data_IF_226107223364
#
_entry.id   IF_226107223364
#
_cell.length_a   1.000
_cell.length_b   1.000
_cell.length_c   1.000
_cell.angle_alpha   90.00
_cell.angle_beta   90.00
_cell.angle_gamma   90.00
#
_symmetry.space_group_name_H-M   'P 1'
#
loop_
_entity.id
_entity.type
_entity.pdbx_description
1 polymer ?
#
# COMPACT_ATOMS: atom_id res chain seq x y z
N UNK A 1 -6.67 -38.19 -17.71
CA UNK A 1 -5.70 -38.81 -18.36
C UNK A 1 -4.47 -38.12 -18.42
N UNK A 2 -3.07 -38.66 -17.27
CA UNK A 2 -2.01 -37.95 -17.56
C UNK A 2 -1.46 -37.32 -18.97
N UNK A 3 -1.04 -36.38 -18.67
CA UNK A 3 -0.58 -35.61 -20.25
C UNK A 3 1.11 -36.72 -20.98
N UNK A 4 1.01 -37.03 -21.94
CA UNK A 4 2.20 -37.74 -22.41
C UNK A 4 3.22 -36.69 -22.57
N UNK A 5 4.61 -37.68 -22.83
CA UNK A 5 5.91 -36.52 -22.49
C UNK A 5 6.20 -35.28 -23.56
N UNK A 6 5.70 -35.47 -24.69
CA UNK A 6 5.90 -34.28 -25.21
C UNK A 6 4.83 -33.57 -25.04
N UNK A 7 3.35 -33.11 -24.56
CA UNK A 7 2.66 -32.51 -24.16
C UNK A 7 3.44 -31.66 -22.88
N UNK A 8 3.64 -32.30 -21.71
CA UNK A 8 4.35 -31.42 -20.51
C UNK A 8 5.65 -31.36 -21.14
N UNK A 9 6.38 -31.04 -21.77
CA UNK A 9 7.62 -30.58 -22.19
C UNK A 9 7.40 -29.29 -23.06
N UNK A 10 6.36 -29.78 -23.76
CA UNK A 10 6.00 -28.25 -24.42
C UNK A 10 5.27 -27.49 -23.22
N UNK A 11 4.65 -27.48 -22.53
CA UNK A 11 3.52 -26.90 -21.43
C UNK A 11 4.98 -26.45 -20.41
N UNK A 12 5.73 -27.48 -19.91
CA UNK A 12 7.00 -26.83 -19.52
C UNK A 12 7.61 -25.89 -19.95
N UNK A 13 8.30 -25.93 -21.05
CA UNK A 13 8.86 -24.77 -22.05
C UNK A 13 8.15 -23.74 -22.11
N UNK A 14 6.77 -23.74 -22.21
CA UNK A 14 5.78 -22.59 -21.71
C UNK A 14 6.00 -21.74 -20.58
N UNK A 15 5.82 -22.88 -19.62
CA UNK A 15 5.85 -21.64 -18.21
C UNK A 15 7.68 -21.31 -18.06
N UNK A 16 8.29 -21.87 -18.48
CA UNK A 16 9.95 -21.54 -18.35
C UNK A 16 9.70 -20.10 -18.89
N UNK A 17 9.65 -20.21 -20.47
CA UNK A 17 9.69 -18.95 -21.05
C UNK A 17 8.77 -17.93 -20.47
N UNK A 18 7.51 -18.16 -20.16
CA UNK A 18 6.53 -17.15 -19.22
C UNK A 18 7.39 -16.64 -17.69
N UNK A 19 7.98 -17.52 -16.74
CA UNK A 19 8.58 -17.31 -16.15
C UNK A 19 9.67 -16.18 -16.05
N UNK A 20 10.84 -16.42 -17.09
CA UNK A 20 11.86 -15.89 -18.07
C UNK A 20 11.48 -14.06 -18.41
N UNK A 21 9.84 -14.02 -19.10
CA UNK A 21 9.69 -13.10 -19.35
C UNK A 21 9.16 -11.81 -18.66
N UNK A 22 8.25 -12.83 -17.41
CA UNK A 22 7.90 -12.39 -16.12
C UNK A 22 8.92 -11.45 -15.46
N UNK A 23 10.13 -12.19 -15.58
CA UNK A 23 11.16 -11.80 -14.31
C UNK A 23 11.72 -10.78 -15.16
N UNK A 24 12.16 -10.29 -16.23
CA UNK A 24 12.72 -9.30 -17.19
C UNK A 24 11.58 -8.04 -17.40
N UNK A 25 10.06 -8.62 -17.10
CA UNK A 25 9.97 -7.02 -16.67
C UNK A 25 9.67 -6.80 -15.37
N UNK A 26 9.24 -7.55 -14.31
CA UNK A 26 9.48 -7.15 -13.13
C UNK A 26 11.17 -6.81 -12.53
N UNK A 27 11.99 -6.68 -12.94
CA UNK A 27 13.22 -6.46 -12.60
C UNK A 27 13.65 -5.28 -12.62
N UNK A 28 12.94 -4.19 -14.02
CA UNK A 28 13.41 -2.90 -13.94
C UNK A 28 12.57 -2.46 -12.81
N UNK A 29 11.34 -2.87 -12.56
CA UNK A 29 9.86 -2.18 -11.44
C UNK A 29 10.75 -2.54 -10.32
N UNK A 30 11.20 -4.07 -9.71
CA UNK A 30 11.82 -4.05 -8.67
C UNK A 30 12.85 -3.26 -7.92
N UNK A 31 13.92 -2.78 -9.11
CA UNK A 31 15.05 -1.97 -9.27
C UNK A 31 14.23 -0.20 -9.03
N UNK A 32 13.48 -0.18 -8.73
CA UNK A 32 12.66 1.19 -9.40
C UNK A 32 12.99 2.33 -10.50
N UNK A 33 13.64 1.65 -11.66
CA UNK A 33 14.84 2.09 -12.36
C UNK A 33 14.12 3.56 -12.99
N UNK A 34 13.11 4.02 -13.15
CA UNK A 34 12.95 4.29 -14.18
C UNK A 34 12.61 6.11 -12.49
N UNK A 35 12.26 5.52 -11.37
CA UNK A 35 12.29 6.49 -10.48
C UNK A 35 13.70 7.21 -10.04
N UNK A 36 14.21 6.78 -10.16
CA UNK A 36 15.61 6.49 -9.77
C UNK A 36 16.77 6.99 -10.64
N UNK A 37 16.68 6.96 -11.80
CA UNK A 37 17.19 7.67 -13.07
C UNK A 37 16.33 9.06 -12.95
N UNK A 38 14.99 9.46 -13.06
CA UNK A 38 14.46 10.77 -12.75
C UNK A 38 14.86 11.10 -11.55
N UNK A 39 15.38 10.76 -11.10
CA UNK A 39 15.68 11.18 -9.54
C UNK A 39 17.36 11.51 -8.78
N UNK A 40 18.14 11.26 -10.03
CA UNK A 40 19.40 10.49 -9.57
C UNK A 40 19.84 12.11 -9.10
N UNK A 41 19.73 12.70 -9.72
CA UNK A 41 20.51 14.43 -8.42
C UNK A 41 19.52 15.00 -7.43
N UNK A 42 18.25 14.62 -7.16
CA UNK A 42 17.54 14.68 -6.16
C UNK A 42 18.33 14.94 -5.04
N UNK A 43 17.84 15.66 -3.58
CA UNK A 43 18.76 15.09 -2.41
C UNK A 43 18.53 14.12 -2.33
N UNK A 44 19.18 13.37 -1.50
CA UNK A 44 18.97 12.57 -0.06
C UNK A 44 17.67 12.83 0.90
N UNK A 45 16.75 11.58 0.57
CA UNK A 45 15.78 11.93 1.51
C UNK A 45 15.11 13.27 1.43
N UNK A 46 14.67 14.03 0.21
CA UNK A 46 14.44 15.70 0.61
C UNK A 46 14.78 16.35 1.23
N UNK A 47 15.86 15.89 1.82
CA UNK A 47 16.77 17.07 3.27
C UNK A 47 17.52 18.05 2.06
N UNK A 48 16.86 19.24 2.59
CA UNK A 48 17.22 20.90 2.11
C UNK A 48 17.35 21.55 3.05
N UNK A 49 18.04 22.55 3.14
CA UNK A 49 18.23 23.97 4.05
C UNK A 49 17.90 25.33 3.49
N UNK A 50 16.22 25.64 3.44
CA UNK A 50 15.73 26.58 3.09
C UNK A 50 15.75 28.17 3.82
N UNK A 51 16.04 28.86 3.54
CA UNK A 51 16.30 30.29 3.91
C UNK A 51 15.59 30.44 4.98
N UNK A 52 15.67 31.30 6.34
CA UNK A 52 14.80 31.00 7.15
C UNK A 52 14.56 32.49 7.93
N UNK A 53 15.87 33.14 7.50
CA UNK A 53 16.21 34.34 8.18
C UNK A 53 16.22 35.47 6.89
N UNK A 54 15.52 36.82 7.49
CA UNK A 54 15.44 38.42 6.04
C UNK A 54 16.93 38.84 6.95
N UNK A 55 17.70 38.83 5.21
CA UNK A 55 18.87 39.71 5.43
C UNK A 55 19.98 38.90 4.32
N UNK A 56 21.37 38.99 4.26
CA UNK A 56 22.31 38.12 4.05
C UNK A 56 23.56 37.81 4.89
N UNK A 57 23.53 36.82 5.33
CA UNK A 57 24.80 36.28 5.66
C UNK A 57 25.78 35.29 4.94
N UNK A 58 26.95 35.42 4.77
CA UNK A 58 27.51 34.76 3.68
C UNK A 58 27.81 33.05 4.16
N UNK A 59 28.34 32.93 5.26
CA UNK A 59 28.51 31.86 6.12
C UNK A 59 27.26 30.88 6.33
N UNK A 60 26.10 31.26 6.22
CA UNK A 60 24.61 30.88 6.16
C UNK A 60 24.18 30.33 4.53
N UNK A 61 24.71 31.28 3.69
CA UNK A 61 24.99 30.83 2.16
C UNK A 61 25.12 29.67 1.68
N UNK A 62 26.98 29.98 2.38
CA UNK A 62 27.95 28.76 2.27
C UNK A 62 27.23 27.11 2.85
N UNK A 63 26.71 27.46 4.35
CA UNK A 63 26.57 26.41 4.98
C UNK A 63 25.23 25.61 3.93
N UNK A 64 24.39 26.29 3.19
CA UNK A 64 23.13 25.66 2.94
C UNK A 64 23.44 25.35 1.60
N UNK A 65 24.47 25.87 0.74
CA UNK A 65 24.83 25.55 -0.30
C UNK A 65 25.72 24.01 -0.33
N UNK A 66 26.70 23.83 0.69
CA UNK A 66 27.36 22.74 1.36
C UNK A 66 26.41 21.77 1.39
N UNK A 67 25.56 22.25 2.48
CA UNK A 67 24.55 21.12 3.26
C UNK A 67 23.61 20.25 1.16
N UNK A 68 23.40 21.33 0.69
CA UNK A 68 22.45 20.80 -0.13
C UNK A 68 23.30 20.01 -1.44
N UNK A 69 24.14 20.58 -0.98
CA UNK A 69 25.23 20.10 -2.84
C UNK A 69 25.92 18.46 -2.11
N UNK A 70 26.21 17.95 -0.17
CA UNK A 70 26.38 16.89 0.33
C UNK A 70 25.17 16.45 -0.35
N UNK A 71 23.97 16.90 0.32
CA UNK A 71 22.58 15.78 0.32
C UNK A 71 22.29 15.14 -1.00
N UNK A 72 23.41 15.90 -1.96
CA UNK A 72 22.41 15.29 -3.18
C UNK A 72 23.63 14.55 -3.93
N UNK A 73 24.71 14.80 -3.45
CA UNK A 73 26.29 13.64 -3.31
C UNK A 73 25.40 11.97 -3.06
N UNK A 74 25.25 12.26 -1.83
CA UNK A 74 24.60 11.10 -1.16
C UNK A 74 23.38 10.29 -1.79
N UNK A 75 22.73 11.02 -2.72
CA UNK A 75 21.81 11.01 -3.39
C UNK A 75 21.88 9.98 -4.37
N UNK A 76 22.55 10.70 -5.24
CA UNK A 76 23.26 10.51 -6.53
C UNK A 76 24.41 8.83 -6.17
N UNK A 77 25.21 8.97 -5.30
CA UNK A 77 26.16 8.26 -5.57
C UNK A 77 24.70 6.57 -4.86
N UNK A 78 24.04 6.17 -3.75
CA UNK A 78 23.13 5.96 -3.30
C UNK A 78 22.06 5.16 -4.52
N UNK A 79 21.51 5.89 -5.57
CA UNK A 79 21.00 5.54 -6.52
C UNK A 79 21.77 4.84 -7.46
N UNK A 80 22.92 5.80 -7.65
CA UNK A 80 23.65 5.21 -8.80
C UNK A 80 24.49 3.45 -8.63
N UNK A 81 24.18 2.99 -7.29
CA UNK A 81 24.82 1.98 -6.82
C UNK A 81 23.58 0.57 -7.05
N UNK A 82 22.19 1.69 -6.98
CA UNK A 82 21.41 0.73 -6.95
C UNK A 82 21.56 0.11 -8.54
N UNK A 83 21.31 1.28 -9.40
CA UNK A 83 21.40 1.08 -10.94
C UNK A 83 22.83 0.21 -11.27
N UNK A 84 23.92 0.14 -11.14
CA UNK A 84 24.55 -0.65 -11.52
C UNK A 84 24.27 -2.05 -11.18
N UNK A 85 23.87 -2.09 -9.80
CA UNK A 85 23.60 -3.51 -9.58
C UNK A 85 22.56 -4.20 -10.15
N UNK A 86 21.39 -3.66 -10.58
CA UNK A 86 20.50 -3.81 -11.87
C UNK A 86 20.97 -4.45 -12.83
N UNK A 87 21.60 -3.41 -13.61
CA UNK A 87 22.57 -3.90 -14.94
C UNK A 87 23.86 -5.11 -15.06
N UNK A 88 24.35 -5.11 -13.90
CA UNK A 88 25.24 -6.52 -13.19
C UNK A 88 24.15 -7.83 -13.35
N UNK A 89 23.57 -7.40 -12.52
CA UNK A 89 22.18 -8.66 -12.44
C UNK A 89 21.30 -8.85 -13.64
N UNK A 90 20.97 -8.06 -14.56
CA UNK A 90 20.76 -8.31 -15.67
C UNK A 90 21.98 -8.89 -16.63
N UNK A 91 23.54 -8.11 -16.58
CA UNK A 91 24.16 -8.80 -17.39
C UNK A 91 24.36 -10.51 -17.19
N UNK A 92 24.43 -10.66 -15.63
CA UNK A 92 24.41 -12.43 -15.23
C UNK A 92 22.97 -13.00 -15.85
N UNK A 93 21.77 -12.40 -15.67
CA UNK A 93 21.43 -13.31 -16.30
C UNK A 93 20.88 -13.22 -17.43
N UNK A 94 21.23 -12.76 -18.35
CA UNK A 94 21.36 -12.72 -19.39
C UNK A 94 22.53 -13.85 -20.14
N UNK A 95 23.95 -13.84 -19.64
CA UNK A 95 24.78 -14.65 -19.96
C UNK A 95 24.61 -15.88 -19.19
N UNK A 96 23.40 -16.16 -18.05
CA UNK A 96 23.98 -17.49 -17.53
C UNK A 96 22.19 -17.77 -18.12
N UNK A 97 21.06 -17.23 -18.91
CA UNK A 97 20.19 -18.18 -19.06
C UNK A 97 20.36 -19.49 -20.12
N UNK A 98 21.04 -19.52 -21.02
CA UNK A 98 21.50 -20.46 -22.22
C UNK A 98 22.01 -21.90 -21.43
N UNK A 99 22.33 -21.52 -19.95
CA UNK A 99 22.89 -22.55 -19.42
C UNK A 99 22.06 -22.88 -18.05
N UNK A 100 21.49 -22.27 -17.74
CA UNK A 100 20.16 -22.65 -17.04
C UNK A 100 18.97 -23.14 -18.03
N UNK A 101 18.73 -22.97 -19.22
CA UNK A 101 17.85 -23.09 -20.08
C UNK A 101 18.11 -25.00 -20.46
N UNK A 102 19.67 -24.87 -20.55
CA UNK A 102 20.15 -25.96 -20.82
C UNK A 102 19.76 -27.28 -19.89
N UNK A 103 19.86 -26.78 -18.42
CA UNK A 103 20.21 -27.63 -16.99
C UNK A 103 18.47 -27.94 -16.97
N UNK A 104 17.60 -26.92 -17.19
CA UNK A 104 16.64 -27.16 -17.14
C UNK A 104 16.05 -28.11 -18.69
N UNK A 105 16.11 -28.33 -19.43
CA UNK A 105 16.01 -29.28 -21.00
C UNK A 105 16.70 -30.79 -20.32
N UNK A 106 17.96 -30.84 -19.69
CA UNK A 106 18.62 -31.94 -18.38
C UNK A 106 17.57 -32.78 -18.13
N UNK A 107 17.22 -31.69 -16.64
CA UNK A 107 15.87 -32.14 -15.65
C UNK A 107 14.74 -32.59 -16.16
N UNK A 108 14.26 -31.99 -17.45
CA UNK A 108 12.87 -32.38 -17.94
C UNK A 108 12.68 -34.21 -18.12
N UNK A 109 13.06 -34.74 -17.89
CA UNK A 109 13.05 -36.28 -18.06
C UNK A 109 12.51 -36.36 -16.61
N UNK A 110 13.49 -35.90 -15.56
CA UNK A 110 13.31 -36.72 -14.03
C UNK A 110 12.13 -35.63 -13.47
N UNK A 111 11.69 -34.55 -13.72
CA UNK A 111 10.46 -33.56 -13.82
C UNK A 111 8.99 -34.42 -13.72
N UNK A 112 9.23 -34.92 -15.48
CA UNK A 112 8.17 -35.68 -16.04
C UNK A 112 8.04 -36.90 -15.01
N UNK A 113 8.88 -37.52 -14.29
CA UNK A 113 9.02 -38.92 -13.84
C UNK A 113 8.29 -38.79 -12.52
N UNK A 114 8.71 -37.39 -11.93
CA UNK A 114 8.08 -36.98 -10.70
C UNK A 114 6.39 -36.34 -11.21
N UNK A 115 5.99 -35.52 -11.79
CA UNK A 115 4.81 -35.71 -12.80
C UNK A 115 3.89 -36.69 -12.55
N UNK A 116 4.23 -37.61 -13.71
CA UNK A 116 3.94 -38.92 -13.38
C UNK A 116 3.61 -39.83 -12.25
N UNK A 117 4.76 -39.58 -11.03
CA UNK A 117 4.05 -40.14 -9.91
C UNK A 117 3.39 -39.83 -9.15
N UNK A 118 3.35 -38.30 -9.43
CA UNK A 118 1.81 -37.68 -8.87
C UNK A 118 0.94 -37.78 -8.90
N UNK A 119 -0.34 -38.00 -8.22
CA UNK A 119 -1.69 -37.28 -8.63
C UNK A 119 -1.87 -36.70 -9.06
N UNK A 120 -2.85 -36.79 -10.14
CA UNK A 120 -3.59 -35.33 -10.98
C UNK A 120 -3.70 -33.96 -10.39
N UNK A 121 -4.14 -33.39 -10.79
CA UNK A 121 -4.68 -31.71 -9.88
C UNK A 121 -5.79 -32.22 -9.58
N UNK A 122 -6.43 -33.16 -10.57
CA UNK A 122 -8.20 -33.26 -10.36
C UNK A 122 -8.03 -34.28 -9.55
N UNK A 123 -7.43 -35.11 -9.62
CA UNK A 123 -7.29 -36.58 -8.23
C UNK A 123 -7.08 -35.64 -6.71
N UNK A 124 -5.95 -34.74 -6.75
CA UNK A 124 -6.03 -34.33 -5.72
C UNK A 124 -6.93 -33.10 -5.06
N UNK A 125 -7.93 -32.17 -6.23
CA UNK A 125 -8.67 -31.43 -5.97
C UNK A 125 -9.90 -32.54 -5.43
N UNK A 126 -10.24 -33.84 -6.03
CA UNK A 126 -11.24 -34.28 -5.91
C UNK A 126 -11.00 -35.12 -4.68
N UNK A 127 -9.89 -35.89 -3.97
CA UNK A 127 -9.24 -36.12 -2.58
C UNK A 127 -9.77 -35.16 -1.58
N UNK A 128 -9.09 -33.81 -1.76
CA UNK A 128 -9.21 -32.59 -0.93
C UNK A 128 -9.99 -32.73 -0.68
N UNK A 129 -11.27 -32.64 -1.52
CA UNK A 129 -12.89 -32.20 -1.77
C UNK A 129 -13.53 -33.31 -0.77
N UNK A 130 -13.26 -34.39 -0.86
CA UNK A 130 -13.69 -35.70 -0.03
C UNK A 130 -13.39 -35.75 1.03
N UNK A 131 -12.51 -35.81 1.47
CA UNK A 131 -11.68 -35.48 2.93
C UNK A 131 -12.46 -33.98 3.60
N UNK A 132 -12.27 -32.69 3.16
CA UNK A 132 -13.07 -31.37 3.70
C UNK A 132 -14.57 -31.65 3.68
N UNK A 133 -15.33 -32.38 2.87
CA UNK A 133 -16.90 -32.25 2.81
C UNK A 133 -17.04 -33.85 3.88
N UNK A 134 -16.39 -34.30 3.90
CA UNK A 134 -16.81 -35.54 5.18
C UNK A 134 -15.93 -35.08 6.71
N UNK A 135 -15.69 -34.24 6.65
CA UNK A 135 -15.07 -33.30 8.36
C UNK A 135 -15.81 -32.22 8.76
N UNK A 136 -16.47 -31.37 7.07
CA UNK A 136 -17.34 -30.32 8.06
C UNK A 136 -18.82 -29.75 6.79
N UNK A 137 -19.42 -30.96 6.68
CA UNK A 137 -20.51 -31.62 6.54
C UNK A 137 -21.21 -31.63 7.53
N UNK A 138 -21.91 -31.15 8.19
CA UNK A 138 -23.03 -31.40 9.39
C UNK A 138 -24.52 -31.79 8.72
N UNK A 139 -24.75 -31.28 7.95
CA UNK A 139 -26.11 -31.40 7.17
C UNK A 139 -26.57 -31.47 5.47
N UNK A 140 -26.97 -32.57 5.09
CA UNK A 140 -26.71 -32.62 3.40
C UNK A 140 -27.56 -30.99 2.95
N UNK A 141 -28.40 -30.50 3.45
CA UNK A 141 -28.57 -29.15 2.62
C UNK A 141 -27.62 -28.25 2.50
N UNK A 142 -26.87 -28.28 3.08
CA UNK A 142 -26.00 -27.19 3.14
C UNK A 142 -24.38 -28.10 1.93
N UNK A 143 -24.76 -29.38 1.46
CA UNK A 143 -24.28 -29.53 0.21
C UNK A 143 -23.08 -28.79 -0.23
N UNK A 144 -24.36 -27.51 -1.54
CA UNK A 144 -23.94 -26.96 -2.39
C UNK A 144 -23.00 -26.00 -1.90
N UNK A 145 -23.61 -25.09 -0.77
CA UNK A 145 -22.58 -24.27 -0.09
C UNK A 145 -21.16 -24.38 0.64
N UNK A 146 -21.14 -25.92 0.88
CA UNK A 146 -19.61 -26.09 1.01
C UNK A 146 -18.94 -26.60 -0.01
N UNK A 147 -19.78 -26.98 -1.13
CA UNK A 147 -18.69 -27.16 -2.44
C UNK A 147 -18.07 -26.09 -3.00
N UNK A 148 -19.18 -25.07 -2.88
CA UNK A 148 -18.79 -23.45 -3.90
C UNK A 148 -18.33 -23.02 -2.64
N UNK A 149 -17.93 -23.19 -1.51
CA UNK A 149 -17.01 -22.36 -1.05
C UNK A 149 -15.42 -23.64 -1.06
N UNK A 150 -15.84 -24.56 -1.03
CA UNK A 150 -14.06 -25.25 -1.56
C UNK A 150 -13.78 -25.37 -2.50
N UNK A 151 -14.62 -25.19 -3.78
CA UNK A 151 -14.02 -24.82 -5.09
C UNK A 151 -13.68 -22.79 -4.89
N UNK A 152 -14.02 -22.28 -3.99
CA UNK A 152 -13.45 -21.31 -3.55
C UNK A 152 -12.05 -21.23 -3.06
N UNK A 153 -11.93 -22.10 -1.86
CA UNK A 153 -10.74 -21.92 -1.09
C UNK A 153 -9.90 -22.69 -1.85
N UNK A 154 -9.96 -24.07 -3.03
CA UNK A 154 -9.36 -24.42 -3.53
C UNK A 154 -8.22 -23.32 -4.89
N UNK A 155 -9.36 -22.91 -5.48
CA UNK A 155 -8.74 -21.43 -6.11
C UNK A 155 -7.36 -20.56 -5.51
N UNK A 156 -8.24 -20.22 -4.48
CA UNK A 156 -7.17 -19.15 -3.79
C UNK A 156 -5.64 -19.84 -3.00
N UNK A 157 -5.81 -21.36 -2.62
CA UNK A 157 -4.43 -21.97 -2.53
C UNK A 157 -3.86 -22.19 -4.17
N UNK A 158 -4.71 -22.54 -4.99
CA UNK A 158 -3.78 -22.94 -5.90
C UNK A 158 -3.68 -22.16 -6.90
N UNK A 159 -3.83 -20.70 -7.14
CA UNK A 159 -3.45 -19.89 -7.62
C UNK A 159 -2.10 -19.37 -7.19
N UNK A 160 -1.99 -19.40 -5.76
CA UNK A 160 -0.40 -19.13 -4.98
C UNK A 160 0.38 -19.34 -5.58
N UNK A 161 0.70 -20.78 -5.79
CA UNK A 161 1.82 -21.66 -6.39
C UNK A 161 2.89 -21.34 -7.47
N UNK A 162 2.30 -20.07 -8.20
CA UNK A 162 3.15 -20.21 -9.38
C UNK A 162 3.91 -19.09 -8.61
N UNK A 163 4.95 -18.61 -8.07
CA UNK A 163 6.02 -17.79 -8.22
C UNK A 163 6.22 -16.69 -8.79
N UNK A 164 6.15 -16.95 -10.40
CA UNK A 164 6.67 -16.71 -11.32
C UNK A 164 5.83 -15.36 -12.15
N UNK A 165 4.43 -15.64 -11.86
CA UNK A 165 3.42 -15.00 -12.23
C UNK A 165 3.40 -13.69 -11.92
N UNK A 166 3.19 -12.65 -12.89
CA UNK A 166 3.61 -11.19 -12.63
C UNK A 166 2.76 -10.45 -11.82
N UNK A 167 1.26 -11.02 -11.61
CA UNK A 167 0.89 -10.71 -10.01
C UNK A 167 1.46 -10.98 -9.09
N UNK A 168 1.91 -12.05 -8.67
CA UNK A 168 2.87 -12.56 -7.44
C UNK A 168 3.84 -12.30 -7.74
N UNK A 169 4.67 -11.72 -8.57
CA UNK A 169 6.26 -10.60 -8.67
C UNK A 169 6.07 -9.42 -8.13
N UNK A 170 4.65 -8.74 -8.58
CA UNK A 170 4.63 -7.86 -8.11
C UNK A 170 3.99 -7.36 -6.88
N UNK A 171 3.42 -8.38 -6.00
CA UNK A 171 3.62 -8.50 -4.58
C UNK A 171 4.44 -7.91 -3.57
N UNK A 172 5.53 -7.71 -4.40
CA UNK A 172 7.31 -7.53 -3.86
C UNK A 172 7.10 -5.84 -4.14
N UNK A 173 7.17 -5.22 -3.07
CA UNK A 173 7.85 -3.94 -2.91
C UNK A 173 9.14 -3.64 -3.64
N UNK A 174 9.09 -2.46 -4.94
CA UNK A 174 10.20 -2.46 -4.94
C UNK A 174 11.59 -1.49 -4.48
N UNK A 175 12.91 -1.81 -4.67
CA UNK A 175 13.97 -1.47 -3.89
C UNK A 175 13.91 0.19 -4.12
N UNK A 176 14.37 0.87 -2.84
CA UNK A 176 14.95 2.39 -2.83
C UNK A 176 13.58 3.24 -3.43
N UNK A 177 12.82 3.20 -3.58
CA UNK A 177 11.83 4.01 -4.41
C UNK A 177 11.77 5.22 -2.90
N UNK A 178 11.60 4.80 -2.13
CA UNK A 178 11.41 6.26 -1.00
C UNK A 178 12.82 6.95 -0.98
N UNK A 179 13.62 6.78 -1.58
CA UNK A 179 15.13 7.38 -1.43
C UNK A 179 15.15 8.80 -1.65
N UNK A 180 14.14 9.37 -2.60
CA UNK A 180 13.70 10.67 -3.35
C UNK A 180 12.90 11.56 -2.50
N UNK A 181 11.72 10.54 -1.23
CA UNK A 181 10.91 11.18 -0.46
C UNK A 181 11.74 11.63 0.51
N UNK A 182 10.92 12.45 1.25
CA UNK A 182 10.82 13.23 2.87
C UNK A 182 11.07 12.24 4.01
N UNK A 183 11.93 12.21 4.79
CA UNK A 183 11.75 11.88 6.19
C UNK A 183 10.86 12.75 7.27
N UNK A 184 10.17 12.30 8.27
CA UNK A 184 9.45 12.66 8.89
C UNK A 184 9.74 12.27 10.33
N UNK A 185 11.00 12.67 11.10
CA UNK A 185 11.37 12.14 12.15
C UNK A 185 10.44 13.03 13.74
N UNK A 186 9.82 13.56 13.05
CA UNK A 186 9.06 14.55 14.29
C UNK A 186 7.77 13.93 14.27
N UNK A 187 7.32 13.98 13.40
CA UNK A 187 5.79 13.30 12.86
C UNK A 187 5.75 11.99 13.35
N UNK A 188 6.55 10.63 12.67
CA UNK A 188 6.80 9.61 13.59
C UNK A 188 6.78 9.25 15.02
N UNK A 189 7.01 10.44 15.76
CA UNK A 189 6.61 10.17 17.10
C UNK A 189 5.14 10.35 17.42
N UNK A 190 4.19 10.77 16.69
CA UNK A 190 2.78 10.89 16.71
C UNK A 190 2.15 10.54 16.26
N UNK A 191 2.47 9.27 14.99
CA UNK A 191 1.90 8.51 14.01
C UNK A 191 2.35 7.08 14.34
N UNK A 192 1.17 6.26 13.90
CA UNK A 192 1.23 4.91 13.63
C UNK A 192 1.07 4.98 11.84
N UNK A 193 2.47 3.96 11.19
CA UNK A 193 2.76 3.92 10.04
C UNK A 193 2.25 2.79 9.61
N UNK A 194 0.66 2.89 8.76
CA UNK A 194 -0.09 1.66 8.68
C UNK A 194 0.03 0.91 7.62
N UNK A 195 1.68 1.53 6.61
CA UNK A 195 1.92 1.31 5.27
C UNK A 195 3.84 0.35 5.83
N UNK A 196 4.19 0.60 7.15
CA UNK A 196 5.11 -0.23 7.30
C UNK A 196 4.95 -2.01 7.41
N UNK A 197 6.17 -2.18 7.06
CA UNK A 197 6.17 -3.77 6.56
C UNK A 197 5.87 -4.54 7.99
N UNK A 198 6.25 -4.10 9.28
CA UNK A 198 5.29 -4.49 10.37
C UNK A 198 3.85 -4.50 10.69
N UNK A 199 3.80 -3.30 10.22
CA UNK A 199 1.78 -3.41 10.29
C UNK A 199 1.21 -3.74 9.21
N UNK A 200 1.69 -4.38 8.22
CA UNK A 200 1.50 -5.35 7.10
C UNK A 200 1.38 -6.46 7.09
N UNK A 201 2.34 -6.92 7.62
CA UNK A 201 2.06 -8.20 8.15
C UNK A 201 1.81 -8.78 9.46
N UNK A 202 0.87 -8.16 10.20
CA UNK A 202 -0.02 -7.92 11.26
C UNK A 202 -1.39 -8.02 10.47
N UNK A 203 -1.46 -7.30 9.78
CA UNK A 203 -2.89 -7.15 8.69
C UNK A 203 -3.28 -8.61 8.29
N UNK A 204 -4.46 -9.49 8.35
CA UNK A 204 -4.58 -10.20 8.09
C UNK A 204 -5.29 -10.57 6.70
N UNK A 205 -5.77 -9.97 6.49
CA UNK A 205 -6.95 -9.58 5.28
C UNK A 205 -7.24 -8.32 4.83
N UNK A 206 -7.44 -8.04 3.41
CA UNK A 206 -7.75 -6.92 2.68
C UNK A 206 -9.42 -6.90 2.88
N UNK A 207 -10.48 -5.93 2.59
CA UNK A 207 -11.91 -6.12 3.08
C UNK A 207 -12.13 -6.06 2.12
N UNK A 208 -13.25 -6.89 1.13
CA UNK A 208 -13.48 -6.64 0.10
C UNK A 208 -14.84 -5.35 -0.06
N UNK A 209 -14.39 -4.37 0.34
CA UNK A 209 -14.86 -2.96 -0.09
C UNK A 209 -14.29 -1.97 -1.09
N UNK A 210 -14.50 -3.01 -2.54
CA UNK A 210 -13.92 -2.32 -3.53
C UNK A 210 -14.41 -1.00 -4.43
N UNK A 211 -15.67 -0.52 -3.96
CA UNK A 211 -16.62 0.08 -4.07
C UNK A 211 -16.25 1.76 -3.53
N UNK A 212 -15.93 1.54 -2.37
CA UNK A 212 -15.50 2.70 -1.33
C UNK A 212 -13.71 2.68 -1.62
N UNK A 213 -13.22 1.52 -1.56
CA UNK A 213 -11.60 2.00 -1.89
C UNK A 213 -11.76 2.43 -3.15
N UNK A 214 -12.08 2.08 -4.71
CA UNK A 214 -11.83 2.67 -5.60
C UNK A 214 -12.08 4.14 -6.31
N UNK A 215 -13.49 4.54 -4.82
CA UNK A 215 -14.00 6.21 -4.84
C UNK A 215 -12.47 6.91 -4.20
N UNK A 216 -12.37 6.20 -3.01
CA UNK A 216 -11.32 6.94 -1.80
C UNK A 216 -10.10 7.29 -3.09
N UNK A 217 -9.69 6.44 -3.39
CA UNK A 217 -8.79 5.98 -4.38
C UNK A 217 -8.60 7.51 -5.60
N UNK A 218 -10.00 7.22 -6.09
CA UNK A 218 -10.14 8.51 -6.98
C UNK A 218 -9.80 9.41 -6.64
N UNK A 219 -10.34 10.19 -5.32
CA UNK A 219 -10.81 11.50 -4.54
C UNK A 219 -8.77 11.52 -4.65
N UNK A 220 -8.10 10.85 -3.85
CA UNK A 220 -6.86 11.26 -3.31
C UNK A 220 -6.05 11.21 -4.41
N UNK A 221 -6.67 10.97 -5.58
CA UNK A 221 -5.71 10.96 -6.97
C UNK A 221 -5.61 12.24 -8.02
N UNK A 222 -6.91 12.99 -7.68
CA UNK A 222 -6.97 14.56 -7.74
C UNK A 222 -5.63 15.49 -7.36
N UNK A 223 -5.88 16.32 -8.85
CA UNK A 223 -4.95 17.74 -8.38
C UNK A 223 -5.14 18.26 -7.58
N UNK A 224 -7.10 18.47 -7.55
CA UNK A 224 -6.93 19.74 -6.39
C UNK A 224 -7.91 18.81 -5.56
N UNK A 225 -8.65 19.07 -4.44
CA UNK A 225 -9.58 18.88 -3.39
C UNK A 225 -9.29 17.42 -2.95
N UNK A 226 -8.29 16.72 -3.27
CA UNK A 226 -7.48 15.39 -3.33
C UNK A 226 -7.53 14.77 -1.50
N UNK A 227 -8.80 15.79 -0.31
CA UNK A 227 -8.75 14.89 0.51
C UNK A 227 -10.20 13.98 1.11
N UNK A 228 -10.65 13.67 1.51
CA UNK A 228 -11.40 12.88 1.87
C UNK A 228 -12.26 12.54 3.24
N UNK A 229 -13.36 12.53 3.51
CA UNK A 229 -14.05 12.26 4.56
C UNK A 229 -14.92 10.70 4.34
N UNK A 230 -14.27 9.85 5.51
CA UNK A 230 -15.40 8.66 5.27
C UNK A 230 -16.35 8.84 6.58
N UNK A 231 -17.60 8.78 6.03
CA UNK A 231 -18.43 8.72 6.96
C UNK A 231 -19.70 7.70 7.32
N UNK A 232 -19.74 7.61 8.75
CA UNK A 232 -20.53 5.85 8.31
C UNK A 232 -20.63 5.44 10.17
N UNK A 233 -21.27 4.51 10.30
CA UNK A 233 -21.99 4.30 11.41
C UNK A 233 -20.80 3.25 12.38
N UNK A 234 -20.66 3.19 13.82
CA UNK A 234 -20.12 2.75 14.06
C UNK A 234 -20.04 0.70 13.75
N UNK A 235 -18.85 0.43 13.55
CA UNK A 235 -18.79 -1.01 13.46
C UNK A 235 -18.99 -1.52 11.91
N UNK A 236 -19.34 -0.63 10.93
CA UNK A 236 -19.30 -0.76 9.45
C UNK A 236 -18.37 -0.98 9.14
N UNK A 237 -16.96 -1.01 9.84
CA UNK A 237 -15.36 -1.28 8.83
C UNK A 237 -14.58 -0.19 8.21
N UNK A 238 -14.81 0.89 8.62
CA UNK A 238 -14.32 2.06 8.31
C UNK A 238 -12.59 2.08 8.32
N UNK A 239 -12.61 1.48 9.54
CA UNK A 239 -11.03 1.78 10.11
C UNK A 239 -10.83 0.17 9.23
N UNK A 240 -11.75 -0.90 8.46
CA UNK A 240 -10.98 -1.86 7.38
C UNK A 240 -10.67 -1.47 5.87
N UNK A 241 -11.14 -0.44 5.73
CA UNK A 241 -11.27 0.50 4.21
C UNK A 241 -10.27 0.80 3.65
N UNK A 242 -9.50 1.15 5.07
CA UNK A 242 -8.46 2.64 5.23
C UNK A 242 -7.16 1.43 5.24
N UNK A 243 -6.94 0.44 6.53
CA UNK A 243 -6.34 -0.41 5.93
C UNK A 243 -6.18 -1.56 4.99
N UNK A 244 -7.00 -1.85 4.05
CA UNK A 244 -7.16 -2.12 2.50
C UNK A 244 -6.87 -1.25 1.97
N UNK A 245 -7.18 -0.17 1.89
CA UNK A 245 -6.33 1.29 0.94
C UNK A 245 -5.32 1.08 1.59
N UNK A 246 -4.43 1.24 2.09
CA UNK A 246 -2.94 1.15 2.82
C UNK A 246 -2.04 0.05 2.32
N UNK A 247 -2.78 -1.14 2.90
CA UNK A 247 -1.82 -2.40 2.04
C UNK A 247 -2.04 -2.33 0.20
N UNK A 248 -3.14 -2.28 -0.29
CA UNK A 248 -2.92 -1.62 -1.72
C UNK A 248 -1.68 -0.99 -1.78
N UNK A 249 -1.67 0.35 -1.41
CA UNK A 249 -0.81 1.27 -2.01
C UNK A 249 0.30 1.12 -1.48
N UNK A 250 0.87 0.06 -0.51
CA UNK A 250 1.89 -0.80 -0.02
C UNK A 250 2.70 -1.28 -0.82
N UNK A 251 1.66 -2.53 -1.54
CA UNK A 251 1.75 -3.03 -2.10
C UNK A 251 1.90 -2.22 -4.03
N UNK A 252 1.89 -1.41 -4.41
CA UNK A 252 1.64 -0.48 -5.34
C UNK A 252 0.19 -1.29 -6.24
N UNK A 253 -0.51 -1.36 -5.91
CA UNK A 253 -2.04 -2.15 -6.49
C UNK A 253 -2.99 -0.89 -6.77
N UNK A 254 -2.54 0.60 -6.11
CA UNK A 254 -3.05 1.92 -6.81
C UNK A 254 -2.36 2.54 -7.85
N UNK A 255 -3.22 3.63 -8.21
CA UNK A 255 -2.52 4.73 -9.16
C UNK A 255 -1.23 5.07 -9.12
N UNK A 256 -0.53 5.20 -9.66
CA UNK A 256 0.71 5.39 -9.65
C UNK A 256 1.41 6.93 -8.88
N UNK A 257 0.09 7.85 -8.97
CA UNK A 257 0.50 9.18 -7.76
C UNK A 257 0.17 8.55 -6.17
N UNK A 258 -0.33 7.52 -5.69
CA UNK A 258 -0.34 7.07 -4.66
C UNK A 258 0.06 6.11 -3.99
N UNK A 259 0.72 4.84 -5.49
CA UNK A 259 1.41 3.76 -5.04
C UNK A 259 2.57 4.02 -3.94
N UNK A 260 2.83 3.28 -3.40
CA UNK A 260 4.51 3.19 -2.34
C UNK A 260 4.11 5.08 -1.29
N UNK A 261 2.79 5.16 -1.22
CA UNK A 261 3.22 6.32 -0.36
C UNK A 261 2.88 5.98 1.19
N UNK A 262 3.13 6.64 2.17
CA UNK A 262 3.16 6.13 3.50
C UNK A 262 2.10 6.60 3.96
N UNK A 263 0.65 5.88 4.59
CA UNK A 263 -0.32 6.12 4.96
C UNK A 263 -0.47 6.15 6.56
N UNK A 264 -0.01 7.27 7.49
CA UNK A 264 0.15 7.87 8.55
C UNK A 264 -1.04 8.20 9.12
N UNK A 265 -1.18 7.20 10.40
CA UNK A 265 -2.60 7.64 11.15
C UNK A 265 -1.83 7.83 12.55
N UNK A 266 -2.27 9.43 12.67
CA UNK A 266 -1.73 10.55 13.29
C UNK A 266 -2.54 10.47 14.73
N UNK A 267 -2.01 10.47 16.25
CA UNK A 267 -2.97 10.31 17.27
C UNK A 267 -2.73 12.11 17.97
N UNK A 268 -3.87 12.65 17.29
CA UNK A 268 -4.33 13.53 17.99
C UNK A 268 -4.20 14.24 19.45
N UNK A 269 -4.70 12.85 20.26
CA UNK A 269 -4.83 12.35 21.71
C UNK A 269 -3.27 13.19 22.37
N UNK A 270 -2.33 12.43 21.82
CA UNK A 270 -0.83 12.62 21.88
C UNK A 270 -0.58 14.21 22.13
N UNK A 271 -0.71 14.45 20.86
CA UNK A 271 -0.54 16.17 20.30
C UNK A 271 -0.90 16.96 21.45
N UNK A 272 -2.14 16.33 21.34
CA UNK A 272 -3.31 17.76 22.74
C UNK A 272 -2.65 17.58 24.32
N UNK A 273 -1.93 15.90 24.16
CA UNK A 273 -1.28 16.10 26.06
C UNK A 273 -0.31 16.95 26.42
N UNK A 274 0.79 17.25 24.95
CA UNK A 274 1.96 18.26 24.65
C UNK A 274 1.77 19.19 25.82
N UNK A 275 0.70 20.16 25.93
CA UNK A 275 0.08 21.50 26.04
C UNK A 275 -1.05 21.33 26.55
N UNK A 276 -1.84 22.59 27.70
CA UNK A 276 -3.20 22.72 27.81
C UNK A 276 -3.26 23.97 26.68
N UNK A 277 -2.00 24.88 26.06
CA UNK A 277 -2.15 26.04 25.68
C UNK A 277 -2.89 25.63 24.28
N UNK A 278 -3.85 26.71 23.71
CA UNK A 278 -4.46 26.31 22.45
C UNK A 278 -3.93 26.68 21.27
N UNK A 279 -2.82 27.63 21.39
CA UNK A 279 -2.23 28.24 20.33
C UNK A 279 -0.90 27.74 20.22
N UNK A 280 0.07 26.90 21.26
CA UNK A 280 0.74 25.85 21.39
C UNK A 280 0.25 24.79 20.25
N UNK A 281 -1.10 24.25 21.14
CA UNK A 281 -1.61 23.11 20.22
C UNK A 281 -1.66 22.98 18.40
N UNK A 282 -2.35 24.44 18.10
CA UNK A 282 -2.36 24.64 17.30
C UNK A 282 -0.47 25.21 16.09
N UNK A 283 0.25 25.47 16.67
CA UNK A 283 1.49 25.47 16.23
C UNK A 283 2.14 24.09 15.98
N UNK A 284 2.12 23.48 17.06
CA UNK A 284 2.97 22.09 17.24
C UNK A 284 2.21 21.04 16.03
N UNK A 285 0.88 21.14 16.14
CA UNK A 285 -0.24 20.37 14.50
C UNK A 285 0.82 21.08 13.33
N UNK A 286 0.55 21.91 13.42
CA UNK A 286 0.67 22.71 12.27
C UNK A 286 2.63 22.76 11.31
N UNK A 287 3.38 22.99 12.49
CA UNK A 287 4.69 21.81 11.88
C UNK A 287 4.60 20.44 11.72
N UNK A 288 3.73 19.72 12.44
CA UNK A 288 3.84 18.28 12.08
C UNK A 288 3.57 18.24 11.02
N UNK A 289 2.26 18.92 10.58
CA UNK A 289 1.37 18.66 8.83
C UNK A 289 2.42 19.56 8.07
N UNK A 290 3.33 20.25 8.16
CA UNK A 290 4.21 20.87 7.52
C UNK A 290 5.68 19.29 7.03
N UNK A 291 6.01 18.97 7.85
CA UNK A 291 6.73 18.39 7.91
C UNK A 291 6.26 16.83 6.89
N UNK A 292 4.81 16.51 7.20
CA UNK A 292 4.50 15.70 6.56
C UNK A 292 4.19 16.35 4.82
N UNK A 293 4.02 17.33 4.58
CA UNK A 293 3.66 18.37 3.45
C UNK A 293 5.09 17.99 2.38
N UNK A 294 6.03 18.55 3.63
CA UNK A 294 7.96 18.43 2.79
C UNK A 294 8.24 17.46 2.33
N UNK A 295 7.45 15.98 2.92
CA UNK A 295 7.92 14.04 2.60
C UNK A 295 7.30 14.37 1.69
N UNK A 296 6.33 14.74 0.53
CA UNK A 296 5.66 14.57 -0.50
C UNK A 296 5.14 13.29 -0.58
N UNK A 297 5.16 12.44 0.25
CA UNK A 297 4.68 11.02 0.35
C UNK A 297 4.03 10.21 1.03
N UNK A 298 3.25 11.32 1.62
CA UNK A 298 2.36 11.38 2.84
C UNK A 298 1.11 11.28 2.61
N UNK A 299 0.28 10.38 3.22
CA UNK A 299 -1.15 10.23 3.36
C UNK A 299 -1.63 10.46 4.59
N UNK A 300 -2.12 11.58 5.07
CA UNK A 300 -2.38 11.67 6.70
C UNK A 300 -3.95 11.12 7.07
N UNK A 301 -4.04 10.20 8.36
CA UNK A 301 -5.03 9.49 8.69
C UNK A 301 -5.74 10.42 10.05
N UNK A 302 -6.79 10.82 10.22
CA UNK A 302 -7.29 11.37 11.36
C UNK A 302 -8.47 10.88 11.55
N UNK A 303 -8.48 10.04 12.51
CA UNK A 303 -9.97 9.39 13.02
C UNK A 303 -10.39 10.42 13.93
N UNK A 304 -11.58 10.47 14.21
CA UNK A 304 -12.31 11.15 14.84
C UNK A 304 -12.83 12.62 14.66
N UNK A 305 -12.28 13.00 12.97
CA UNK A 305 -12.08 13.78 12.19
C UNK A 305 -12.87 15.18 13.29
N UNK A 306 -14.37 15.33 12.97
CA UNK A 306 -15.15 16.01 13.82
C UNK A 306 -15.03 16.40 14.85
N UNK A 307 -14.13 15.84 16.09
CA UNK A 307 -13.35 16.67 17.59
C UNK A 307 -12.60 17.75 17.10
N UNK A 308 -12.23 17.86 16.12
CA UNK A 308 -10.99 18.39 15.86
C UNK A 308 -10.87 19.85 14.82
N UNK A 309 -12.01 19.79 14.52
CA UNK A 309 -12.59 21.04 13.27
C UNK A 309 -13.98 21.77 13.63
N UNK A 310 -14.17 21.74 15.62
CA UNK A 310 -14.90 22.88 15.81
C UNK A 310 -15.26 22.90 17.63
N UNK A 311 -15.08 24.71 17.60
CA UNK A 311 -15.15 24.89 19.21
C UNK A 311 -16.56 24.33 19.73
N UNK A 312 -17.17 23.96 19.57
CA UNK A 312 -18.62 23.40 20.30
C UNK A 312 -18.74 22.46 20.84
N UNK A 313 -19.47 22.63 22.48
CA UNK A 313 -19.44 21.37 23.19
C UNK A 313 -17.37 20.84 23.78
N UNK A 314 -17.54 19.98 23.77
CA UNK A 314 -16.43 19.40 24.69
C UNK A 314 -15.46 19.15 23.09
N UNK A 315 -15.45 19.89 22.14
CA UNK A 315 -14.41 19.67 20.69
C UNK A 315 -13.03 20.33 21.09
N UNK A 316 -12.35 20.71 20.80
CA UNK A 316 -10.91 20.92 20.11
C UNK A 316 -10.56 21.73 18.97
N UNK A 317 -11.12 23.30 18.49
CA UNK A 317 -10.87 23.66 17.22
C UNK A 317 -9.53 23.54 16.82
N UNK A 318 -8.73 22.62 15.76
CA UNK A 318 -7.95 22.45 14.81
C UNK A 318 -7.77 23.12 13.83
N UNK A 319 -8.91 23.48 13.20
CA UNK A 319 -9.47 24.05 11.68
C UNK A 319 -8.39 24.53 11.44
N UNK A 320 -7.68 26.26 11.31
CA UNK A 320 -6.60 26.87 10.93
C UNK A 320 -5.69 25.80 10.25
N UNK A 321 -4.62 24.75 11.32
CA UNK A 321 -3.70 24.21 10.69
C UNK A 321 -3.93 22.90 9.88
N UNK A 322 -5.24 22.59 10.40
CA UNK A 322 -5.70 21.43 8.94
C UNK A 322 -6.66 22.07 7.96
N UNK A 323 -7.21 23.68 7.62
CA UNK A 323 -7.22 23.82 6.64
C UNK A 323 -6.29 24.49 5.72
N UNK A 324 -5.43 24.73 6.51
CA UNK A 324 -4.09 25.90 5.59
C UNK A 324 -3.13 24.51 4.84
N UNK A 325 -3.31 23.16 5.18
CA UNK A 325 -2.31 21.92 4.82
C UNK A 325 -3.40 21.09 3.47
N UNK A 326 -4.82 21.28 3.41
CA UNK A 326 -5.93 20.85 2.81
C UNK A 326 -6.07 21.59 1.84
N UNK A 327 -6.11 22.81 1.36
CA UNK A 327 -5.74 23.42 0.51
C UNK A 327 -5.00 23.65 -0.20
N UNK A 328 -3.72 22.87 0.29
CA UNK A 328 -2.57 22.62 -0.66
C UNK A 328 -2.56 21.49 -1.53
N UNK A 329 -1.84 21.05 -2.77
CA UNK A 329 -1.33 19.69 -3.13
C UNK A 329 -0.52 19.02 -2.34
N UNK A 330 0.01 19.46 -1.79
CA UNK A 330 1.14 19.08 -0.86
C UNK A 330 0.75 17.55 0.35
N UNK A 331 -0.41 17.75 0.68
CA UNK A 331 -0.79 16.52 1.48
C UNK A 331 -2.21 16.25 1.77
N UNK A 332 -2.47 14.94 1.82
CA UNK A 332 -3.26 14.47 1.26
C UNK A 332 -4.20 13.53 2.64
N UNK A 333 -5.34 14.25 3.04
CA UNK A 333 -5.97 13.68 4.23
C UNK A 333 -7.08 13.26 4.11
N UNK A 334 -7.10 12.10 5.08
CA UNK A 334 -8.60 10.94 5.30
C UNK A 334 -8.86 11.16 6.61
N UNK A 335 -9.92 12.01 6.69
CA UNK A 335 -10.83 11.72 7.85
C UNK A 335 -11.69 10.49 8.16
N UNK A 336 -12.16 10.81 8.97
CA UNK A 336 -12.97 9.43 9.57
C UNK A 336 -14.19 9.95 10.58
N UNK A 337 -15.27 9.87 10.38
CA UNK A 337 -16.84 10.70 11.59
C UNK A 337 -17.70 9.75 11.39
N UNK A 338 -18.23 9.86 11.95
CA UNK A 338 -19.95 9.33 12.01
C UNK A 338 -21.53 10.48 11.28
N UNK A 339 -22.08 9.77 10.63
CA UNK A 339 -22.89 10.62 9.78
C UNK A 339 -23.94 12.02 11.05
N UNK A 340 -24.19 11.56 11.97
CA UNK A 340 -24.88 13.04 12.93
C UNK A 340 -23.60 13.89 12.86
N UNK A 341 -22.48 13.24 13.27
CA UNK A 341 -21.34 14.58 13.86
C UNK A 341 -20.74 15.14 12.60
N UNK A 342 -21.00 14.43 11.08
CA UNK A 342 -20.29 15.07 10.09
C UNK A 342 -21.67 16.12 9.62
N UNK A 343 -22.78 16.07 9.78
CA UNK A 343 -24.08 16.55 9.21
C UNK A 343 -23.48 18.08 10.12
N UNK A 344 -23.49 17.88 11.83
CA UNK A 344 -23.51 19.04 12.63
C UNK A 344 -21.99 19.83 13.50
N UNK A 345 -20.92 19.07 12.80
CA UNK A 345 -19.88 20.39 12.72
C UNK A 345 -18.67 20.29 11.84
N UNK A 346 -18.95 19.28 10.53
CA UNK A 346 -18.05 19.54 9.48
C UNK A 346 -18.81 20.03 7.99
N UNK A 347 -20.11 19.76 8.11
CA UNK A 347 -20.82 20.31 6.48
C UNK A 347 -20.69 21.54 7.03
N UNK A 348 -21.71 21.70 8.44
CA UNK A 348 -21.44 23.34 8.87
C UNK A 348 -20.46 24.39 9.05
N UNK A 349 -18.92 23.28 9.16
CA UNK A 349 -17.66 24.04 8.97
C UNK A 349 -17.67 24.54 7.93
N UNK A 350 -17.76 25.54 7.39
CA UNK A 350 -17.21 26.42 5.89
C UNK A 350 -15.89 26.33 5.54
N UNK A 351 -14.75 26.49 6.57
CA UNK A 351 -13.16 26.85 5.71
C UNK A 351 -12.93 24.91 5.00
N UNK A 352 -14.06 24.25 5.95
CA UNK A 352 -13.35 22.42 5.96
C UNK A 352 -14.02 21.89 4.86
N UNK A 353 -15.39 21.93 4.64
CA UNK A 353 -16.57 21.40 4.09
C UNK A 353 -16.00 21.39 2.27
N UNK A 354 -15.82 22.80 2.34
CA UNK A 354 -15.21 22.48 0.47
C UNK A 354 -14.34 21.81 -0.03
N UNK A 355 -13.41 21.41 0.95
CA UNK A 355 -11.79 21.00 0.84
C UNK A 355 -11.74 19.29 1.24
N UNK A 356 -13.28 18.64 1.28
CA UNK A 356 -13.04 17.39 2.02
C UNK A 356 -14.11 16.80 0.93
N UNK A 357 -14.40 15.86 0.04
CA UNK A 357 -15.19 15.15 -0.82
C UNK A 357 -15.35 13.98 0.67
N UNK A 358 -17.10 13.46 0.45
CA UNK A 358 -17.26 12.66 0.91
C UNK A 358 -17.67 11.07 1.17
N UNK A 359 -17.42 10.22 1.70
CA UNK A 359 -17.21 8.70 0.90
C UNK A 359 -18.34 8.23 2.43
N UNK A 360 -19.52 7.92 1.89
CA UNK A 360 -20.09 7.29 2.57
C UNK A 360 -19.81 5.49 3.01
N UNK A 361 -20.18 5.07 3.66
CA UNK A 361 -20.22 3.66 4.23
C UNK A 361 -21.14 3.16 4.97
N UNK A 362 -21.74 2.11 4.35
CA UNK A 362 -23.41 1.56 5.34
C UNK A 362 -22.77 0.26 5.21
N UNK A 363 -23.67 -0.28 6.18
CA UNK A 363 -23.64 -1.79 7.11
C UNK A 363 -23.79 -2.55 5.88
N UNK A 364 -23.12 -3.01 5.53
CA UNK A 364 -22.95 -4.93 4.70
C UNK A 364 -24.34 -5.52 4.74
N UNK A 365 -24.98 -5.91 3.68
CA UNK A 365 -26.17 -7.00 3.48
C UNK A 365 -25.75 -8.23 4.29
N UNK A 366 -26.92 -9.13 4.59
CA UNK A 366 -26.69 -10.19 4.68
C UNK A 366 -25.84 -11.22 3.93
N UNK A 367 -25.76 -11.23 2.61
CA UNK A 367 -25.20 -11.96 1.80
C UNK A 367 -23.73 -11.18 1.92
N UNK A 368 -23.44 -10.57 1.46
CA UNK A 368 -22.13 -10.17 1.48
C UNK A 368 -21.16 -10.28 2.82
N UNK A 369 -21.94 -10.30 4.20
CA UNK A 369 -21.34 -10.46 5.20
C UNK A 369 -20.68 -12.35 5.44
N UNK A 370 -22.26 -12.54 4.50
CA UNK A 370 -21.43 -14.58 4.67
C UNK A 370 -20.38 -14.49 3.63
N UNK A 371 -20.14 -14.31 2.53
CA UNK A 371 -19.03 -14.18 1.69
C UNK A 371 -17.96 -13.62 2.63
N UNK A 372 -17.61 -12.44 2.76
CA UNK A 372 -16.66 -11.99 3.84
C UNK A 372 -16.22 -13.12 5.41
N UNK A 373 -17.11 -13.57 5.83
CA UNK A 373 -17.14 -14.52 6.76
C UNK A 373 -16.38 -16.09 6.37
N UNK A 374 -16.44 -16.35 4.80
CA UNK A 374 -16.11 -17.12 4.57
C UNK A 374 -15.08 -16.76 4.10
N UNK A 375 -14.85 -15.60 3.19
CA UNK A 375 -13.45 -15.46 2.80
C UNK A 375 -12.14 -15.27 3.96
N UNK A 376 -12.59 -14.96 5.20
CA UNK A 376 -11.86 -14.93 6.10
C UNK A 376 -11.39 -16.09 7.05
N UNK A 377 -12.16 -16.89 6.77
CA UNK A 377 -12.04 -18.52 7.05
C UNK A 377 -11.04 -19.42 6.18
N UNK A 378 -10.51 -18.64 5.13
CA UNK A 378 -9.50 -19.67 3.79
C UNK A 378 -8.18 -18.92 4.53
N UNK A 379 -7.90 -17.84 5.11
CA UNK A 379 -6.49 -16.91 5.78
C UNK A 379 -6.60 -17.74 6.95
#
# INVERSE_FOLDING_TARGET
MKKNFFHFLKESIGNFLEAVVNLFIFFPYFFSLLSLSKTLFSPWKNLVISKTTRGFSFQEWFERLAFNFISRMIGFFMRLSVILFYFLILFFSVVFLPFIFLIFIILTPLLYLKYYLEKTDSEKEELLRKNFTATHLMNQVNYEQINKWFDHYYITLHFGRKWWKLSNLFTYPPLARDWAVGYTPFLDRFVEDLTSTSYQALIKSAFDREKEINQIERILSKSEEKNVIIVGDEGVGKHTIVDSLAKKIYEGKVNNLLAYKRVLKINLEKILDQSTDQEQRESLLENLLEEAAQAKNVILLIENFDKYVSSQGNRIDLTLPIEKYAKTDRLQIIGITQPFLYQEFIFQNQKISHLFEKVDVYEIKKDEAEEILLNKAIE
#
